data_IF_576873032280
#
_entry.id   IF_576873032280
#
_cell.length_a   1.000
_cell.length_b   1.000
_cell.length_c   1.000
_cell.angle_alpha   90.00
_cell.angle_beta   90.00
_cell.angle_gamma   90.00
#
_symmetry.space_group_name_H-M   'P 1'
#
loop_
_entity.id
_entity.type
_entity.pdbx_description
1 polymer ?
#
# COMPACT_ATOMS: atom_id res chain seq x y z
N UNK A 1 -15.12 14.22 -14.85
CA UNK A 1 -14.29 12.66 -14.16
C UNK A 1 -13.75 13.19 -13.13
N UNK A 2 -14.23 12.32 -11.93
CA UNK A 2 -12.94 12.84 -10.92
C UNK A 2 -11.27 12.65 -11.55
N UNK A 3 -10.57 13.01 -10.87
CA UNK A 3 -9.14 13.11 -10.85
C UNK A 3 -8.60 11.94 -10.32
N UNK A 4 -8.35 10.73 -11.16
CA UNK A 4 -8.10 9.36 -10.81
C UNK A 4 -7.14 9.46 -9.40
N UNK A 5 -8.02 8.72 -8.61
CA UNK A 5 -6.96 8.52 -7.42
C UNK A 5 -7.54 9.32 -6.41
N UNK A 6 -8.67 10.21 -5.79
CA UNK A 6 -9.23 10.84 -4.89
C UNK A 6 -10.05 9.33 -3.87
N UNK A 7 -9.30 9.00 -3.15
CA UNK A 7 -10.14 8.18 -2.02
C UNK A 7 -10.51 8.90 -1.27
N UNK A 8 -11.35 8.80 -0.42
CA UNK A 8 -12.23 9.19 0.98
C UNK A 8 -12.10 7.79 2.17
N UNK A 9 -11.56 8.03 3.38
CA UNK A 9 -11.44 6.93 3.89
C UNK A 9 -11.59 7.22 5.65
N UNK A 10 -12.76 6.24 6.27
CA UNK A 10 -13.24 6.42 7.37
C UNK A 10 -12.82 5.58 8.38
N UNK A 11 -12.32 5.95 9.74
CA UNK A 11 -12.41 4.95 10.74
C UNK A 11 -13.02 4.99 11.88
N UNK A 12 -13.89 4.62 12.85
CA UNK A 12 -14.46 4.39 13.76
C UNK A 12 -14.33 3.66 14.60
N UNK A 13 -14.59 4.32 16.35
CA UNK A 13 -13.97 3.27 17.21
C UNK A 13 -16.18 3.86 17.66
N UNK A 14 -16.70 3.15 17.90
CA UNK A 14 -17.97 3.48 18.71
C UNK A 14 -17.99 3.20 19.89
N UNK A 15 -18.17 3.69 20.74
CA UNK A 15 -18.84 3.54 21.84
C UNK A 15 -20.00 2.11 22.13
N UNK A 16 -19.73 1.35 23.39
CA UNK A 16 -20.47 0.30 23.62
C UNK A 16 -21.82 0.31 23.64
N UNK A 17 -22.79 1.55 23.23
CA UNK A 17 -24.21 1.58 22.79
C UNK A 17 -24.61 2.20 21.64
N UNK A 18 -23.73 2.37 20.57
CA UNK A 18 -23.92 3.21 19.35
C UNK A 18 -24.18 2.32 18.53
N UNK A 19 -25.32 2.65 17.74
CA UNK A 19 -25.32 1.78 16.16
C UNK A 19 -24.23 2.00 15.23
N UNK A 20 -23.02 1.54 14.94
CA UNK A 20 -21.80 1.38 14.58
C UNK A 20 -22.42 1.46 13.36
N UNK A 21 -23.21 0.78 12.31
CA UNK A 21 -23.60 1.22 10.82
C UNK A 21 -23.78 2.80 10.46
N UNK A 22 -24.99 3.11 11.60
CA UNK A 22 -25.30 4.90 11.59
C UNK A 22 -23.79 5.53 11.45
N UNK A 23 -23.03 5.24 12.81
CA UNK A 23 -22.09 6.38 12.77
C UNK A 23 -20.79 6.10 11.99
N UNK A 24 -20.27 5.23 11.18
CA UNK A 24 -19.61 5.05 10.11
C UNK A 24 -19.48 5.76 9.03
N UNK A 25 -21.12 5.27 8.47
CA UNK A 25 -22.28 5.81 7.24
C UNK A 25 -21.68 7.11 7.02
N UNK A 26 -22.41 8.06 8.59
CA UNK A 26 -22.49 9.75 8.80
C UNK A 26 -21.39 10.09 8.94
N UNK A 27 -20.00 9.45 9.39
CA UNK A 27 -18.71 10.20 9.77
C UNK A 27 -18.07 9.92 7.91
N UNK A 28 -18.41 8.75 7.35
CA UNK A 28 -17.91 8.86 5.46
C UNK A 28 -18.65 9.73 4.97
N UNK A 29 -19.97 10.01 4.81
CA UNK A 29 -20.50 11.51 4.33
C UNK A 29 -20.23 12.18 4.72
N UNK A 30 -20.01 12.60 5.81
CA UNK A 30 -19.37 14.09 6.31
C UNK A 30 -17.89 14.08 5.46
N UNK A 31 -17.02 13.49 5.60
CA UNK A 31 -16.19 13.21 4.68
C UNK A 31 -16.20 13.49 3.20
N UNK A 32 -17.13 12.30 2.33
CA UNK A 32 -17.11 12.99 1.15
C UNK A 32 -18.14 14.89 0.94
N UNK A 33 -18.89 14.68 1.58
CA UNK A 33 -19.72 16.13 1.45
C UNK A 33 -18.62 16.82 0.86
N UNK A 34 -17.21 17.14 2.32
CA UNK A 34 -16.71 18.32 2.85
C UNK A 34 -15.65 18.20 1.54
N UNK A 35 -15.37 16.57 0.96
CA UNK A 35 -14.67 17.06 -0.23
C UNK A 35 -15.20 17.06 -1.34
N UNK A 36 -16.29 16.95 -1.94
CA UNK A 36 -17.34 17.41 -2.54
C UNK A 36 -17.38 18.73 -2.46
N UNK A 37 -17.41 19.58 -1.58
CA UNK A 37 -17.49 20.56 -1.38
C UNK A 37 -15.84 21.31 -1.89
N UNK A 38 -15.16 21.08 -1.45
CA UNK A 38 -13.71 21.88 -2.12
C UNK A 38 -13.62 21.55 -3.38
N UNK A 39 -14.02 20.95 -3.92
CA UNK A 39 -13.82 20.42 -5.44
C UNK A 39 -14.72 21.16 -6.18
N UNK A 40 -15.59 21.82 -5.87
CA UNK A 40 -17.25 22.80 -5.85
C UNK A 40 -16.78 23.92 -6.97
N UNK A 41 -15.30 24.51 -6.14
CA UNK A 41 -14.61 25.76 -5.76
C UNK A 41 -13.83 25.13 -7.32
N UNK A 42 -13.40 24.49 -7.74
CA UNK A 42 -12.52 24.20 -8.86
C UNK A 42 -12.56 22.92 -10.21
N UNK A 43 -13.69 23.22 -10.30
CA UNK A 43 -14.79 22.83 -11.53
C UNK A 43 -15.52 21.56 -11.21
N UNK A 44 -16.80 21.53 -12.66
CA UNK A 44 -17.66 20.82 -12.60
C UNK A 44 -17.79 19.15 -12.57
N UNK A 45 -16.74 19.03 -11.75
CA UNK A 45 -16.86 17.59 -11.59
C UNK A 45 -17.62 16.61 -10.88
N UNK A 46 -18.29 15.86 -10.85
CA UNK A 46 -19.71 14.86 -10.07
C UNK A 46 -18.63 14.31 -9.16
N UNK A 47 -19.07 14.22 -8.09
CA UNK A 47 -18.25 12.94 -7.30
C UNK A 47 -18.69 11.60 -7.76
N UNK A 48 -18.03 10.75 -8.75
CA UNK A 48 -18.54 9.24 -8.54
C UNK A 48 -17.96 8.24 -7.81
N UNK A 49 -18.22 7.87 -6.89
CA UNK A 49 -17.88 6.94 -6.19
C UNK A 49 -18.11 5.12 -7.18
N UNK A 50 -16.92 5.22 -7.58
CA UNK A 50 -16.73 3.95 -8.21
C UNK A 50 -16.70 2.92 -7.49
N UNK A 51 -16.64 2.62 -6.11
CA UNK A 51 -16.15 1.27 -5.21
C UNK A 51 -16.39 2.22 -4.00
N UNK A 52 -16.75 1.48 -2.93
CA UNK A 52 -17.21 1.34 -1.41
C UNK A 52 -16.93 -0.13 -1.16
N UNK A 53 -15.82 0.25 0.29
CA UNK A 53 -15.30 -1.14 1.00
C UNK A 53 -15.54 -0.82 2.45
N UNK A 54 -16.37 -1.72 3.17
CA UNK A 54 -16.67 -1.11 4.24
C UNK A 54 -15.87 -2.21 5.18
N UNK A 55 -15.64 -2.08 6.43
CA UNK A 55 -14.94 -3.32 7.18
C UNK A 55 -14.83 -3.06 8.61
N UNK A 56 -15.98 -3.69 9.23
CA UNK A 56 -16.21 -4.02 10.60
C UNK A 56 -15.32 -5.15 11.25
N UNK A 57 -14.54 -4.93 12.18
CA UNK A 57 -13.66 -6.10 13.14
C UNK A 57 -13.87 -6.07 14.43
N UNK A 58 -14.14 -7.47 14.89
CA UNK A 58 -14.39 -7.88 16.39
C UNK A 58 -13.09 -7.76 16.94
N UNK A 59 -12.70 -6.98 17.80
CA UNK A 59 -11.75 -7.37 18.68
C UNK A 59 -11.52 -8.40 19.82
N UNK A 60 -10.66 -9.23 20.03
CA UNK A 60 -10.35 -10.27 21.10
C UNK A 60 -10.04 -9.38 22.55
N UNK A 61 -9.01 -8.10 22.25
CA UNK A 61 -8.81 -7.33 23.44
C UNK A 61 -9.70 -6.21 23.92
N UNK A 62 -9.74 -6.19 25.00
CA UNK A 62 -10.62 -5.17 25.72
C UNK A 62 -10.31 -3.95 25.62
N UNK A 63 -9.70 -2.74 24.88
CA UNK A 63 -9.91 -1.68 24.28
C UNK A 63 -9.77 -1.60 22.87
N UNK A 64 -10.49 -0.98 22.30
CA UNK A 64 -10.67 -0.44 20.90
C UNK A 64 -9.95 0.65 20.43
N UNK A 65 -8.82 0.42 19.60
CA UNK A 65 -8.19 1.86 19.39
C UNK A 65 -8.40 2.34 17.60
N UNK A 66 -8.61 3.26 16.91
CA UNK A 66 -8.93 3.97 15.86
C UNK A 66 -7.20 3.64 15.17
N UNK A 67 -6.24 2.77 15.67
CA UNK A 67 -5.18 3.06 14.63
C UNK A 67 -5.42 1.28 14.87
N UNK A 68 -6.10 0.59 15.09
CA UNK A 68 -6.54 -0.52 15.26
C UNK A 68 -7.85 -1.42 14.28
N UNK A 69 -8.38 0.23 13.92
CA UNK A 69 -9.48 0.32 13.03
C UNK A 69 -8.80 0.01 11.52
N UNK A 70 -9.20 -0.88 10.85
CA UNK A 70 -9.12 -0.69 8.51
C UNK A 70 -9.68 -0.01 8.57
N UNK A 71 -9.41 0.69 6.82
CA UNK A 71 -8.36 0.02 6.45
C UNK A 71 -7.14 0.32 6.69
N UNK A 72 -6.17 -0.38 6.89
CA UNK A 72 -4.63 -0.51 7.22
C UNK A 72 -3.75 -0.23 5.99
N UNK A 73 -2.35 0.71 6.48
CA UNK A 73 -1.69 0.49 5.65
C UNK A 73 -0.11 0.36 5.74
N UNK A 74 0.17 -0.33 5.12
CA UNK A 74 2.34 -0.09 6.31
C UNK A 74 3.30 1.11 5.82
N UNK A 75 3.32 1.88 4.78
CA UNK A 75 4.03 2.36 4.30
C UNK A 75 3.27 3.91 4.50
N UNK A 76 3.35 5.31 4.82
CA UNK A 76 2.63 6.44 3.92
C UNK A 76 3.11 6.29 2.48
N UNK A 77 1.80 7.50 2.18
CA UNK A 77 2.07 7.35 0.39
C UNK A 77 2.85 7.75 -0.33
N UNK A 78 3.84 7.43 -1.43
CA UNK A 78 5.02 7.38 -2.15
C UNK A 78 4.53 7.88 -3.32
N UNK A 79 5.24 8.30 -4.17
CA UNK A 79 5.36 8.86 -5.68
C UNK A 79 6.08 7.73 -6.32
N UNK A 80 5.38 7.43 -7.22
CA UNK A 80 6.53 6.06 -8.39
C UNK A 80 5.97 6.56 -9.53
N UNK A 81 7.22 6.25 -10.58
CA UNK A 81 6.82 6.98 -11.81
C UNK A 81 6.18 4.94 -12.47
N UNK A 82 4.80 5.06 -12.98
CA UNK A 82 4.11 3.66 -13.21
C UNK A 82 4.31 3.59 -15.10
N UNK A 83 4.16 2.69 -15.17
CA UNK A 83 3.78 2.10 -16.81
C UNK A 83 2.45 1.20 -16.63
N UNK A 84 1.75 2.08 -17.46
CA UNK A 84 0.23 1.49 -17.73
C UNK A 84 0.37 1.18 -19.47
N UNK A 85 -0.65 -0.03 -19.75
CA UNK A 85 -0.80 -0.18 -21.31
C UNK A 85 -1.91 0.77 -21.45
N UNK A 86 -2.19 1.25 -22.40
CA UNK A 86 -3.63 2.16 -22.87
C UNK A 86 -4.16 1.72 -23.90
N UNK A 87 -5.20 2.24 -24.62
CA UNK A 87 -5.35 1.74 -26.09
C UNK A 87 -4.44 2.52 -27.01
N UNK A 88 -3.72 3.39 -26.70
CA UNK A 88 -3.23 4.42 -26.95
C UNK A 88 -1.42 3.95 -27.06
N UNK A 89 -1.08 2.92 -26.22
CA UNK A 89 -0.13 2.32 -26.06
C UNK A 89 0.26 1.98 -24.68
N UNK A 90 1.51 1.89 -24.46
CA UNK A 90 2.50 2.32 -23.02
C UNK A 90 2.34 3.81 -22.79
N UNK A 91 2.19 4.05 -21.85
CA UNK A 91 1.98 5.65 -20.85
C UNK A 91 2.40 4.95 -19.53
N UNK A 92 3.61 6.26 -19.26
CA UNK A 92 4.61 6.34 -18.18
C UNK A 92 3.71 7.69 -17.29
N UNK A 93 3.43 7.46 -16.16
CA UNK A 93 2.78 8.61 -15.39
C UNK A 93 3.33 8.48 -14.11
N UNK A 94 4.04 9.86 -13.29
CA UNK A 94 4.17 9.89 -11.72
C UNK A 94 2.92 9.89 -10.94
N UNK A 95 2.86 9.02 -10.27
CA UNK A 95 1.16 9.19 -10.02
C UNK A 95 1.49 8.28 -7.95
N UNK A 96 0.62 8.96 -7.32
CA UNK A 96 0.63 8.83 -6.17
C UNK A 96 0.67 7.66 -5.81
N UNK A 97 1.03 6.62 -5.17
CA UNK A 97 0.58 4.86 -4.66
C UNK A 97 0.62 5.10 -3.31
N UNK A 98 -0.62 4.03 -2.85
CA UNK A 98 -0.90 4.20 -1.68
C UNK A 98 -1.53 2.29 -1.76
N UNK A 99 -1.44 1.21 -0.43
CA UNK A 99 -1.99 0.13 -0.49
C UNK A 99 -3.03 0.62 0.74
N UNK A 100 -3.97 0.24 0.85
CA UNK A 100 -5.17 -0.59 1.99
C UNK A 100 -5.65 -1.18 2.20
N UNK A 101 -5.58 -2.16 2.80
CA UNK A 101 -6.23 -3.09 2.98
C UNK A 101 -7.19 -3.43 4.23
N UNK A 102 -8.58 -3.81 4.31
CA UNK A 102 -9.52 -4.44 5.28
C UNK A 102 -9.13 -5.80 4.68
N UNK A 103 -8.80 -6.18 6.02
CA UNK A 103 -8.60 -7.74 6.09
C UNK A 103 -9.68 -8.61 7.38
N UNK A 104 -10.00 -9.76 7.12
CA UNK A 104 -10.73 -10.25 7.83
C UNK A 104 -10.21 -11.48 8.32
N UNK A 105 -10.23 -12.24 9.78
CA UNK A 105 -9.31 -13.38 9.80
C UNK A 105 -7.75 -12.91 10.72
N UNK A 106 -6.83 -13.96 10.47
CA UNK A 106 -5.87 -13.97 11.39
C UNK A 106 -4.54 -14.15 10.36
N UNK A 107 -3.43 -13.22 10.43
CA UNK A 107 -2.58 -13.92 10.05
C UNK A 107 -1.16 -13.94 11.41
N UNK A 108 -1.12 -15.76 11.68
CA UNK A 108 -0.58 -15.92 13.13
C UNK A 108 1.12 -16.35 12.06
N UNK A 109 1.36 -16.72 10.84
CA UNK A 109 2.69 -17.10 10.02
C UNK A 109 2.52 -17.01 8.34
N UNK A 110 3.66 -16.57 7.93
CA UNK A 110 4.20 -15.97 6.69
C UNK A 110 5.48 -17.10 6.49
N UNK A 111 5.38 -17.72 5.09
CA UNK A 111 6.85 -18.84 4.97
C UNK A 111 7.29 -17.50 4.03
N UNK A 112 8.47 -17.75 4.55
CA UNK A 112 9.84 -17.07 3.89
C UNK A 112 10.94 -17.16 4.68
N UNK A 113 12.11 -17.20 3.43
CA UNK A 113 13.17 -17.83 3.50
C UNK A 113 12.72 -19.51 4.06
N UNK A 114 12.09 -19.98 3.45
CA UNK A 114 12.03 -22.02 3.97
C UNK A 114 11.15 -21.53 5.16
N UNK A 115 11.21 -21.08 6.07
CA UNK A 115 10.62 -21.12 7.60
C UNK A 115 9.41 -20.08 7.26
N UNK A 116 8.28 -20.55 8.36
CA UNK A 116 7.31 -20.27 9.24
C UNK A 116 7.60 -18.85 9.85
N UNK A 117 7.47 -17.80 9.53
CA UNK A 117 7.59 -16.78 10.11
C UNK A 117 6.82 -15.88 11.00
N UNK A 118 6.15 -15.70 12.25
CA UNK A 118 5.25 -14.77 13.04
C UNK A 118 5.20 -13.86 12.48
N UNK A 119 4.09 -13.24 12.54
CA UNK A 119 3.80 -11.90 12.41
C UNK A 119 4.40 -10.45 13.12
N UNK A 120 5.21 -11.07 13.66
CA UNK A 120 6.29 -10.18 14.89
C UNK A 120 7.53 -10.05 13.53
N UNK A 121 7.86 -11.35 13.49
CA UNK A 121 9.26 -11.26 12.44
C UNK A 121 9.29 -10.51 11.63
N UNK A 122 8.18 -11.51 10.43
CA UNK A 122 7.82 -10.97 9.53
C UNK A 122 7.34 -8.68 8.96
N UNK A 123 6.54 -8.48 10.34
CA UNK A 123 6.74 -7.18 10.40
C UNK A 123 8.31 -6.45 10.22
N UNK A 124 8.66 -6.99 11.65
CA UNK A 124 10.75 -6.19 11.38
C UNK A 124 11.02 -6.21 10.05
N UNK A 125 11.08 -7.54 9.03
CA UNK A 125 11.30 -7.82 8.41
C UNK A 125 11.07 -6.41 7.06
N UNK A 126 9.42 -6.84 7.23
CA UNK A 126 9.47 -5.64 5.82
C UNK A 126 9.40 -4.29 6.27
N UNK A 127 9.41 -3.58 7.59
CA UNK A 127 10.05 -2.68 7.86
C UNK A 127 11.25 -2.29 6.97
N UNK A 128 12.01 -3.41 7.16
CA UNK A 128 13.56 -3.19 6.38
C UNK A 128 13.35 -2.98 4.90
N UNK A 129 12.89 -4.37 4.39
CA UNK A 129 12.18 -4.13 3.04
C UNK A 129 11.89 -2.82 2.47
N UNK A 130 10.67 -2.60 2.72
CA UNK A 130 9.79 -1.51 2.16
C UNK A 130 10.58 -0.15 3.10
N UNK A 131 11.54 -0.01 3.55
CA UNK A 131 12.09 1.05 3.64
C UNK A 131 11.27 1.71 4.78
N UNK A 132 10.25 1.41 5.75
CA UNK A 132 9.41 2.17 6.58
C UNK A 132 9.60 2.42 7.66
N UNK A 133 9.99 3.59 7.82
CA UNK A 133 10.30 4.12 9.28
C UNK A 133 8.97 4.72 9.93
N UNK A 134 8.10 4.84 9.79
CA UNK A 134 6.97 5.13 10.18
C UNK A 134 6.94 3.83 11.11
N UNK A 135 5.48 4.48 12.31
CA UNK A 135 5.03 3.94 13.42
C UNK A 135 3.94 3.10 12.68
N UNK A 136 4.01 1.64 12.59
CA UNK A 136 2.55 1.05 11.69
C UNK A 136 2.02 0.43 13.08
N UNK A 137 0.67 0.14 12.79
CA UNK A 137 -0.24 -0.46 13.87
C UNK A 137 0.39 -1.90 14.77
N UNK A 138 0.20 -2.36 15.38
CA UNK A 138 0.88 -3.61 16.26
C UNK A 138 -0.18 -4.92 15.80
N UNK A 139 -1.06 -4.70 15.20
CA UNK A 139 -2.09 -5.83 14.20
C UNK A 139 -1.49 -6.22 13.36
N UNK A 140 -1.81 -7.76 13.24
CA UNK A 140 -1.26 -8.38 12.05
C UNK A 140 -1.85 -8.29 10.75
N UNK A 141 -3.09 -7.61 10.45
CA UNK A 141 -3.78 -6.69 9.45
C UNK A 141 -2.92 -6.15 8.45
N UNK A 142 -1.54 -4.98 9.31
CA UNK A 142 -0.97 -3.85 8.71
C UNK A 142 -0.10 -4.97 8.25
N UNK A 143 0.18 -6.11 8.70
CA UNK A 143 1.59 -6.97 7.73
C UNK A 143 1.42 -7.22 6.62
N UNK A 144 -0.54 -8.05 6.45
CA UNK A 144 -0.93 -7.92 5.39
C UNK A 144 -0.77 -6.96 4.03
N UNK A 145 -1.25 -5.34 5.08
CA UNK A 145 -1.24 -4.61 4.27
C UNK A 145 0.38 -4.59 3.30
N UNK A 146 1.24 -4.75 4.44
CA UNK A 146 3.27 -5.00 4.08
C UNK A 146 3.19 -6.06 2.85
N UNK A 147 2.32 -7.04 2.92
CA UNK A 147 2.98 -8.15 2.08
C UNK A 147 2.23 -7.90 0.86
N UNK A 148 0.87 -6.92 0.78
CA UNK A 148 0.13 -6.89 -0.50
C UNK A 148 1.57 -5.60 -1.14
N UNK A 149 1.48 -4.61 -0.31
CA UNK A 149 2.24 -3.78 -0.76
C UNK A 149 3.85 -4.16 -1.60
N UNK A 150 4.75 -5.29 -1.11
CA UNK A 150 5.87 -5.80 -1.43
C UNK A 150 5.54 -6.71 -2.69
N UNK A 151 4.12 -7.61 -2.85
CA UNK A 151 4.08 -8.14 -4.12
C UNK A 151 3.37 -7.26 -4.90
N UNK A 152 2.67 -6.42 -4.65
CA UNK A 152 2.17 -5.16 -5.62
C UNK A 152 2.95 -4.32 -6.81
N UNK A 153 3.72 -4.55 -8.10
CA UNK A 153 4.73 -3.94 -8.29
C UNK A 153 4.63 -3.99 -9.59
N UNK A 154 3.51 -3.93 -10.34
CA UNK A 154 2.99 -4.38 -11.69
C UNK A 154 3.24 -2.80 -12.00
N UNK A 155 3.88 -2.96 -13.26
CA UNK A 155 4.29 -1.23 -13.59
C UNK A 155 5.14 -0.51 -13.26
N UNK A 156 5.93 -0.57 -11.68
CA UNK A 156 6.74 0.14 -11.37
C UNK A 156 8.39 -1.14 -10.89
N UNK A 157 8.96 -0.19 -11.97
CA UNK A 157 10.35 -0.58 -11.65
C UNK A 157 11.15 -0.89 -10.41
N UNK A 158 11.08 0.41 -9.53
CA UNK A 158 11.56 0.11 -8.11
C UNK A 158 11.08 -0.61 -7.03
N UNK A 159 9.38 -1.13 -7.51
CA UNK A 159 8.91 -2.07 -6.55
C UNK A 159 9.48 -3.31 -7.09
N UNK A 160 9.50 -3.91 -8.03
CA UNK A 160 9.65 -5.09 -8.83
C UNK A 160 10.52 -5.41 -9.00
N UNK A 161 12.32 -4.91 -8.60
CA UNK A 161 13.71 -4.62 -8.37
C UNK A 161 13.53 -5.27 -6.76
N UNK A 162 12.67 -4.04 -5.93
CA UNK A 162 12.49 -4.65 -4.53
C UNK A 162 12.44 -6.09 -4.28
N UNK A 163 11.13 -6.76 -4.86
CA UNK A 163 10.62 -7.72 -5.13
C UNK A 163 11.87 -8.81 -5.28
N UNK A 164 12.03 -8.77 -6.61
CA UNK A 164 13.28 -9.77 -7.32
C UNK A 164 14.53 -9.81 -6.19
N UNK A 165 14.96 -8.62 -5.98
CA UNK A 165 15.74 -9.02 -4.61
C UNK A 165 15.85 -10.13 -3.78
N UNK A 166 14.81 -9.67 -3.02
CA UNK A 166 14.35 -10.30 -1.70
C UNK A 166 14.20 -12.15 -2.11
N UNK A 167 13.87 -11.80 -3.70
CA UNK A 167 13.82 -13.43 -4.19
C UNK A 167 14.89 -14.52 -4.78
N UNK A 168 15.83 -13.63 -5.36
CA UNK A 168 16.95 -14.21 -6.02
C UNK A 168 18.19 -13.90 -5.26
N UNK A 169 17.95 -12.76 -4.64
CA UNK A 169 19.83 -12.01 -4.52
C UNK A 169 19.80 -12.06 -2.81
N UNK A 170 18.64 -11.58 -2.13
CA UNK A 170 18.71 -11.90 -0.18
C UNK A 170 19.11 -13.04 -0.31
N UNK A 171 20.24 -13.35 0.93
CA UNK A 171 20.93 -14.66 1.78
C UNK A 171 20.15 -15.10 2.11
N UNK A 172 19.39 -14.33 3.21
CA UNK A 172 19.17 -14.32 4.07
C UNK A 172 17.80 -13.48 5.33
N UNK A 173 16.98 -14.27 5.77
CA UNK A 173 16.16 -13.23 6.74
C UNK A 173 16.61 -12.40 7.71
N UNK A 174 17.74 -13.36 8.33
CA UNK A 174 19.01 -11.93 9.48
C UNK A 174 19.86 -11.23 8.73
N UNK A 175 20.41 -11.90 7.96
CA UNK A 175 20.59 -10.59 6.74
C UNK A 175 20.13 -9.20 6.62
N UNK A 176 18.94 -9.12 6.26
CA UNK A 176 18.24 -8.93 5.88
C UNK A 176 17.36 -7.36 7.81
N UNK A 177 17.78 -8.39 8.24
CA UNK A 177 17.24 -7.67 9.36
C UNK A 177 18.50 -6.97 10.27
N UNK A 178 20.02 -7.12 10.49
CA UNK A 178 21.28 -7.03 11.04
C UNK A 178 21.93 -6.57 9.71
N UNK A 179 21.25 -6.06 8.93
CA UNK A 179 22.13 -5.34 7.90
C UNK A 179 23.34 -5.72 7.48
N UNK A 180 23.76 -6.88 7.08
CA UNK A 180 24.29 -7.47 7.01
C UNK A 180 24.35 -8.60 5.66
N UNK A 181 24.94 -8.17 3.98
CA UNK A 181 24.62 -8.46 2.98
C UNK A 181 24.49 -7.02 2.23
N UNK A 182 23.99 -7.07 1.22
CA UNK A 182 23.66 -6.27 -0.06
C UNK A 182 22.60 -5.28 0.17
N UNK A 183 22.31 -4.75 1.50
CA UNK A 183 20.50 -4.05 1.98
C UNK A 183 20.49 -3.28 0.59
N UNK A 184 19.69 -3.58 -0.60
CA UNK A 184 19.74 -2.75 -1.25
C UNK A 184 18.97 -1.88 -1.17
N UNK A 185 19.54 -0.31 -1.40
CA UNK A 185 19.63 0.88 -0.71
C UNK A 185 18.60 1.47 -1.55
N UNK A 186 17.96 2.64 -0.75
CA UNK A 186 16.94 3.16 -1.45
C UNK A 186 17.51 3.85 -2.71
N UNK A 187 18.49 4.02 -2.58
CA UNK A 187 19.32 4.89 -4.12
C UNK A 187 19.70 3.62 -4.69
N UNK A 188 20.82 2.78 -4.45
CA UNK A 188 20.95 1.84 -5.25
C UNK A 188 19.30 1.47 -5.93
N UNK A 189 18.52 1.11 -5.62
CA UNK A 189 17.10 0.74 -6.51
C UNK A 189 16.64 1.67 -6.83
N UNK A 190 16.91 2.89 -6.89
CA UNK A 190 16.73 4.15 -7.60
C UNK A 190 17.54 4.15 -8.94
N UNK A 191 18.60 4.22 -8.49
CA UNK A 191 19.78 4.02 -10.19
C UNK A 191 19.27 2.56 -10.87
N UNK A 192 19.06 1.56 -10.14
CA UNK A 192 18.15 0.47 -10.62
C UNK A 192 17.46 0.57 -11.42
N UNK A 193 16.52 1.49 -10.86
CA UNK A 193 15.00 1.38 -11.66
C UNK A 193 15.07 2.65 -12.47
N UNK A 194 15.68 3.22 -12.85
CA UNK A 194 16.30 4.65 -13.68
C UNK A 194 16.46 4.20 -14.72
N UNK A 195 17.59 3.53 -14.62
CA UNK A 195 18.13 2.40 -15.57
C UNK A 195 17.46 1.47 -16.24
N UNK A 196 16.11 0.47 -15.79
CA UNK A 196 15.44 0.07 -16.16
C UNK A 196 14.10 0.34 -16.90
N UNK A 197 13.48 2.02 -16.59
CA UNK A 197 12.59 2.95 -16.77
C UNK A 197 12.92 3.36 -18.33
N UNK A 198 14.75 3.51 -18.35
CA UNK A 198 15.10 4.01 -19.79
C UNK A 198 15.14 2.56 -21.15
N UNK A 199 15.67 1.75 -20.55
CA UNK A 199 15.71 0.42 -21.41
C UNK A 199 14.00 0.58 -22.27
N UNK A 200 12.83 0.18 -20.88
CA UNK A 200 11.86 -0.24 -21.27
C UNK A 200 11.26 1.39 -22.03
N UNK A 201 11.35 2.61 -21.93
CA UNK A 201 11.13 3.71 -22.86
C UNK A 201 12.01 3.39 -24.39
N UNK A 202 12.94 2.99 -24.17
CA UNK A 202 13.29 2.82 -25.72
C UNK A 202 12.60 2.17 -26.47
N UNK A 203 12.52 0.41 -25.60
CA UNK A 203 11.85 -0.39 -26.15
C UNK A 203 10.42 -0.02 -26.84
N UNK A 204 9.37 0.46 -25.98
CA UNK A 204 8.46 1.37 -26.09
C UNK A 204 8.20 2.46 -27.17
N UNK A 205 9.02 3.49 -27.06
CA UNK A 205 9.51 4.33 -27.92
C UNK A 205 10.31 4.10 -29.39
N UNK A 206 10.79 3.00 -29.59
CA UNK A 206 11.57 2.16 -30.88
C UNK A 206 10.66 1.63 -31.79
N UNK A 207 9.20 1.17 -31.61
CA UNK A 207 8.42 0.78 -32.54
C UNK A 207 8.76 -0.69 -32.75
N UNK A 208 8.63 -1.39 -31.66
CA UNK A 208 9.44 -2.98 -32.13
C UNK A 208 7.90 -3.90 -31.17
N UNK A 209 7.08 -4.21 -31.87
CA UNK A 209 6.73 -5.56 -32.42
C UNK A 209 5.22 -5.16 -33.25
#
# INVERSE_FOLDING_TARGET
IMPAGSAVRERHVPSKRSDIAKALVSAFWTKVRLRAASLLFTAHAKPSCSFFLGHTRFATSSAPTVRESHPHRFSPPQRFAIWRRTPEGWQRKVERYEVHVTHNGDLDYWPLFGVQRTQRELGAWLRRVLHCKAAVAGCDSVKVAGIVELLRTQGVWRLSLRLAYQQAASPSFDDTLNGKGLAMTEGALGEAAGAADAVFAEYVGGGGV
#
